data_IF_732942549573
#
_entry.id   IF_732942549573
#
_cell.length_a   1.000
_cell.length_b   1.000
_cell.length_c   1.000
_cell.angle_alpha   90.00
_cell.angle_beta   90.00
_cell.angle_gamma   90.00
#
_symmetry.space_group_name_H-M   'P 1'
#
loop_
_entity.id
_entity.type
_entity.pdbx_description
1 polymer ?
#
# COMPACT_ATOMS: atom_id res chain seq x y z
N UNK A 1 6.44 18.96 -10.00
CA UNK A 1 8.18 18.65 -9.99
C UNK A 1 7.89 17.08 -9.08
N UNK A 2 8.25 16.03 -9.62
CA UNK A 2 8.98 15.03 -9.20
C UNK A 2 10.32 14.78 -8.98
N UNK A 3 10.18 14.70 -7.57
CA UNK A 3 11.59 14.79 -7.03
C UNK A 3 11.41 13.50 -5.94
N UNK A 4 11.21 12.09 -6.80
CA UNK A 4 11.31 10.80 -6.09
C UNK A 4 13.52 11.35 -5.63
N UNK A 5 13.44 11.43 -4.33
CA UNK A 5 14.95 10.96 -3.83
C UNK A 5 15.14 9.93 -4.41
N UNK A 6 16.29 9.58 -5.22
CA UNK A 6 17.32 8.03 -5.00
C UNK A 6 18.07 8.60 -4.39
N UNK A 7 18.28 7.81 -3.16
CA UNK A 7 19.79 7.71 -2.74
C UNK A 7 20.49 6.09 -2.74
N UNK A 8 21.42 6.23 -3.02
CA UNK A 8 22.30 5.22 -3.01
C UNK A 8 23.37 4.88 -2.27
N UNK A 9 22.96 4.21 -1.46
CA UNK A 9 24.00 3.71 -0.34
C UNK A 9 25.06 3.16 -1.10
N UNK A 10 26.07 3.01 -0.49
CA UNK A 10 27.76 2.95 -0.47
C UNK A 10 28.10 1.81 0.65
N UNK A 11 27.86 0.69 0.87
CA UNK A 11 28.45 0.21 2.09
C UNK A 11 30.00 0.41 2.36
N UNK A 12 30.44 -0.15 3.08
CA UNK A 12 31.75 -0.38 3.17
C UNK A 12 32.02 -1.88 3.21
N UNK A 13 33.43 -3.17 2.37
CA UNK A 13 32.69 -4.46 2.10
C UNK A 13 32.46 -5.14 3.63
N UNK A 14 32.56 -4.71 4.48
CA UNK A 14 32.06 -5.85 5.62
C UNK A 14 30.42 -5.53 5.92
N UNK A 15 29.95 -4.94 5.66
CA UNK A 15 28.61 -4.28 5.66
C UNK A 15 28.05 -4.63 4.08
N UNK A 16 28.65 -4.74 2.85
CA UNK A 16 28.13 -5.58 1.58
C UNK A 16 28.06 -7.16 2.16
N UNK A 17 28.89 -7.83 2.38
CA UNK A 17 29.18 -8.50 2.68
C UNK A 17 27.76 -8.93 4.03
N UNK A 18 27.61 -8.28 4.33
CA UNK A 18 26.38 -8.94 5.19
C UNK A 18 25.23 -8.76 4.89
N UNK A 19 24.84 -7.52 4.08
CA UNK A 19 23.81 -7.23 3.30
C UNK A 19 23.29 -8.75 2.11
N UNK A 20 24.78 -9.21 1.31
CA UNK A 20 24.54 -10.00 0.10
C UNK A 20 24.54 -11.09 1.44
N UNK A 21 24.69 -11.80 2.09
CA UNK A 21 24.10 -12.84 3.19
C UNK A 21 22.45 -12.38 3.69
N UNK A 22 22.15 -11.11 4.21
CA UNK A 22 20.96 -10.84 4.38
C UNK A 22 19.84 -10.97 3.32
N UNK A 23 20.36 -10.31 2.07
CA UNK A 23 19.30 -10.54 0.90
C UNK A 23 19.56 -11.92 0.31
N UNK A 24 20.32 -12.60 0.07
CA UNK A 24 19.95 -14.13 -0.29
C UNK A 24 19.32 -15.04 0.65
N UNK A 25 19.60 -14.56 1.84
CA UNK A 25 18.51 -15.42 2.85
C UNK A 25 17.27 -15.26 2.52
N UNK A 26 16.73 -13.84 2.72
CA UNK A 26 15.25 -13.11 2.15
C UNK A 26 14.52 -13.88 1.04
N UNK A 27 15.90 -14.00 -0.19
CA UNK A 27 15.65 -14.18 -1.68
C UNK A 27 15.26 -16.09 -1.25
N UNK A 28 15.67 -17.02 -0.28
CA UNK A 28 15.54 -18.45 -0.17
C UNK A 28 14.31 -18.36 0.27
N UNK A 29 14.30 -17.99 1.63
CA UNK A 29 13.01 -17.28 2.16
C UNK A 29 11.59 -17.54 1.63
N UNK A 30 12.26 -16.06 0.98
CA UNK A 30 10.42 -16.14 -0.35
C UNK A 30 9.91 -16.78 -1.36
N UNK A 31 11.14 -17.29 -1.98
CA UNK A 31 11.03 -18.53 -3.31
C UNK A 31 10.33 -19.71 -2.68
N UNK A 32 11.34 -19.75 -1.15
CA UNK A 32 10.37 -21.51 -0.64
C UNK A 32 9.34 -21.12 -0.14
N UNK A 33 8.80 -20.46 0.26
CA UNK A 33 7.00 -19.88 0.35
C UNK A 33 6.29 -19.92 -0.47
N UNK A 34 6.51 -18.95 -1.47
CA UNK A 34 6.24 -19.17 -2.80
C UNK A 34 5.49 -19.96 -3.21
N UNK A 35 6.82 -21.26 -3.76
CA UNK A 35 6.83 -22.60 -4.09
C UNK A 35 6.16 -23.53 -3.24
N UNK A 36 5.54 -23.26 -2.39
CA UNK A 36 4.39 -23.81 -1.12
C UNK A 36 3.43 -23.33 -1.24
N UNK A 37 3.18 -22.09 -1.44
CA UNK A 37 1.70 -21.32 -1.80
C UNK A 37 1.18 -22.09 -3.53
N UNK A 38 2.19 -22.42 -4.16
CA UNK A 38 2.18 -22.75 -5.59
C UNK A 38 1.71 -24.52 -5.37
N UNK A 39 1.53 -24.76 -4.61
CA UNK A 39 1.88 -26.52 -4.45
C UNK A 39 0.51 -26.65 -3.45
N UNK A 40 0.45 -25.87 -2.74
CA UNK A 40 -1.22 -25.91 -1.91
C UNK A 40 -2.37 -25.03 -2.32
N UNK A 41 -2.21 -24.27 -3.44
CA UNK A 41 -3.08 -23.98 -4.23
C UNK A 41 -3.28 -25.06 -5.64
N UNK A 42 -2.22 -25.59 -5.87
CA UNK A 42 -2.19 -26.79 -6.81
C UNK A 42 -3.36 -28.08 -6.21
N UNK A 43 -2.88 -28.43 -4.47
CA UNK A 43 -3.54 -29.42 -4.15
C UNK A 43 -4.57 -29.27 -3.35
N UNK A 44 -5.27 -28.15 -2.93
CA UNK A 44 -6.49 -27.93 -1.42
C UNK A 44 -7.11 -26.94 -2.21
N UNK A 45 -7.64 -26.56 -3.42
CA UNK A 45 -8.38 -25.25 -3.99
C UNK A 45 -8.47 -24.21 -2.95
N UNK A 46 -7.40 -23.56 -2.52
CA UNK A 46 -7.12 -22.29 -1.47
C UNK A 46 -7.72 -22.40 -0.08
N UNK A 47 -7.25 -23.33 0.90
CA UNK A 47 -7.40 -23.37 1.95
C UNK A 47 -6.64 -22.15 2.45
N UNK A 48 -7.14 -21.08 3.30
CA UNK A 48 -6.83 -19.69 3.66
C UNK A 48 -5.60 -19.69 4.71
N UNK A 49 -5.33 -20.62 5.85
CA UNK A 49 -4.51 -20.00 6.95
C UNK A 49 -3.22 -20.63 6.35
N UNK A 50 -2.91 -19.09 6.47
CA UNK A 50 -1.13 -18.57 6.24
C UNK A 50 -0.34 -19.11 7.86
N UNK A 51 -0.08 -20.32 7.72
CA UNK A 51 1.01 -20.38 9.23
C UNK A 51 2.36 -19.82 8.15
N UNK A 52 3.00 -19.00 8.42
CA UNK A 52 4.53 -19.04 8.06
C UNK A 52 5.21 -19.27 8.62
N UNK A 53 5.63 -20.84 8.36
CA UNK A 53 6.64 -21.30 8.16
C UNK A 53 6.54 -22.74 9.82
N UNK A 54 5.48 -23.97 9.07
CA UNK A 54 5.16 -24.66 9.87
C UNK A 54 6.38 -26.20 10.25
N UNK A 55 7.27 -25.22 9.75
CA UNK A 55 8.63 -26.27 10.03
C UNK A 55 9.67 -25.83 10.73
N UNK A 56 8.99 -24.28 11.63
CA UNK A 56 9.73 -23.69 12.38
C UNK A 56 10.72 -23.17 11.94
N UNK A 57 11.61 -21.99 12.53
CA UNK A 57 12.58 -21.28 12.26
C UNK A 57 13.65 -22.11 11.33
N UNK A 58 14.69 -22.07 10.39
CA UNK A 58 15.58 -22.69 9.62
C UNK A 58 16.97 -21.87 10.84
N UNK A 59 17.78 -23.57 10.86
CA UNK A 59 18.31 -23.72 12.37
C UNK A 59 19.77 -22.26 11.60
N UNK A 60 20.02 -22.23 10.05
CA UNK A 60 21.26 -21.42 9.61
C UNK A 60 20.51 -20.21 9.71
N UNK A 61 19.42 -19.96 10.48
CA UNK A 61 19.61 -18.01 11.05
C UNK A 61 19.77 -17.50 11.79
N UNK A 62 20.86 -17.51 11.91
CA UNK A 62 21.67 -16.85 13.64
C UNK A 62 20.90 -15.66 14.06
N UNK A 63 20.38 -14.99 15.02
CA UNK A 63 19.91 -13.65 15.15
C UNK A 63 20.88 -12.99 15.51
N UNK A 64 21.99 -12.87 15.75
CA UNK A 64 23.06 -11.91 15.85
C UNK A 64 24.09 -11.78 14.55
N UNK A 65 23.41 -11.80 13.34
CA UNK A 65 23.89 -11.81 12.51
C UNK A 65 23.09 -10.72 11.90
N UNK A 66 22.33 -10.24 12.15
CA UNK A 66 20.98 -9.37 11.68
C UNK A 66 21.71 -8.28 11.05
N UNK A 67 21.70 -7.39 10.32
CA UNK A 67 22.18 -5.86 9.85
C UNK A 67 20.77 -5.54 9.47
N UNK A 68 20.40 -5.02 10.83
CA UNK A 68 18.73 -4.55 10.69
C UNK A 68 19.02 -2.55 9.54
N UNK A 69 18.37 -2.61 8.64
CA UNK A 69 18.37 -1.50 7.64
C UNK A 69 17.01 -0.84 8.14
N UNK A 70 17.69 0.24 9.42
CA UNK A 70 16.27 0.97 9.72
C UNK A 70 16.12 2.16 8.89
N UNK A 71 15.19 2.17 7.78
CA UNK A 71 14.98 2.87 6.81
C UNK A 71 13.84 4.55 7.84
N UNK A 72 13.91 4.36 8.82
CA UNK A 72 13.42 4.98 9.94
C UNK A 72 12.49 5.83 9.03
N UNK A 73 10.90 5.85 10.04
CA UNK A 73 10.09 6.74 10.07
C UNK A 73 10.58 7.85 10.77
N UNK A 74 11.41 7.71 11.91
CA UNK A 74 11.58 8.84 12.75
C UNK A 74 13.32 9.23 12.28
N UNK A 75 14.06 8.92 11.55
CA UNK A 75 15.33 9.27 10.89
C UNK A 75 15.27 9.13 9.31
N UNK A 76 15.54 10.08 8.76
CA UNK A 76 16.04 9.77 7.24
C UNK A 76 16.93 8.81 6.86
N UNK A 77 17.87 9.07 8.37
CA UNK A 77 19.50 8.37 7.74
C UNK A 77 20.05 8.32 9.07
N UNK A 78 20.42 7.16 9.76
CA UNK A 78 21.11 7.03 10.58
C UNK A 78 22.55 6.42 10.34
N UNK A 79 23.94 7.18 10.95
CA UNK A 79 25.45 6.83 10.01
C UNK A 79 25.89 5.92 11.53
N UNK A 80 26.47 5.34 11.04
CA UNK A 80 27.67 4.84 11.89
C UNK A 80 28.22 5.23 12.99
N UNK A 81 28.52 6.43 13.14
CA UNK A 81 29.10 7.54 14.17
C UNK A 81 27.84 8.11 15.11
N UNK A 82 26.60 7.49 15.00
CA UNK A 82 25.32 7.57 15.73
C UNK A 82 24.83 9.06 15.46
N UNK A 83 25.25 9.76 14.06
CA UNK A 83 24.55 10.75 13.65
C UNK A 83 23.49 10.36 12.96
N UNK A 84 22.23 11.08 12.89
CA UNK A 84 21.19 10.97 12.10
C UNK A 84 20.58 12.31 11.77
N UNK A 85 20.13 12.44 10.41
CA UNK A 85 19.10 13.04 9.83
C UNK A 85 18.01 12.99 9.56
N UNK A 86 17.34 13.95 10.41
CA UNK A 86 15.99 13.92 10.67
C UNK A 86 15.12 14.37 8.59
N UNK A 87 14.25 13.41 8.34
CA UNK A 87 13.35 13.56 7.29
C UNK A 87 12.79 14.98 7.09
N UNK A 88 13.27 15.51 6.23
CA UNK A 88 12.67 17.13 6.01
C UNK A 88 11.03 17.12 5.63
N UNK A 89 10.65 18.35 5.88
CA UNK A 89 9.17 18.19 6.65
C UNK A 89 8.43 18.01 5.14
N UNK A 90 8.90 18.07 3.80
CA UNK A 90 8.47 18.03 2.49
C UNK A 90 8.50 16.20 2.43
N UNK A 91 9.12 15.18 3.20
CA UNK A 91 9.13 14.27 2.76
C UNK A 91 7.69 13.32 3.39
N UNK A 92 7.85 14.06 4.70
CA UNK A 92 6.47 13.84 5.65
C UNK A 92 5.29 13.83 4.36
N UNK A 93 4.76 14.80 3.70
CA UNK A 93 4.14 14.94 2.56
C UNK A 93 3.45 14.26 1.23
N UNK A 94 5.12 14.04 1.30
CA UNK A 94 5.30 13.00 -0.03
C UNK A 94 5.02 11.99 0.34
N UNK A 95 5.77 11.16 1.47
CA UNK A 95 5.42 9.56 2.11
C UNK A 95 3.67 9.33 2.46
N UNK A 96 3.09 10.40 2.74
CA UNK A 96 1.34 10.37 2.81
C UNK A 96 1.13 10.30 1.23
N UNK A 97 1.06 10.96 0.74
CA UNK A 97 0.87 10.73 -1.08
C UNK A 97 1.26 9.68 -1.58
N UNK A 98 2.18 9.40 -1.01
CA UNK A 98 3.14 7.64 -1.70
C UNK A 98 2.26 6.34 -1.19
N UNK A 99 1.80 6.58 0.17
CA UNK A 99 1.06 6.14 0.50
C UNK A 99 -0.68 5.98 -0.04
N UNK A 100 -1.08 6.84 0.02
CA UNK A 100 -2.02 6.86 -0.70
C UNK A 100 -2.36 6.22 -2.34
N UNK A 101 -1.14 6.83 -2.58
CA UNK A 101 -1.20 6.33 -4.22
C UNK A 101 -1.07 4.70 -4.50
N UNK A 102 0.40 4.30 -3.68
CA UNK A 102 0.15 2.55 -3.10
C UNK A 102 -1.31 2.23 -2.93
N UNK A 103 -1.77 2.62 -1.76
CA UNK A 103 -3.05 2.01 -1.69
C UNK A 103 -4.41 1.61 -2.75
N UNK A 104 -4.10 2.95 -3.64
CA UNK A 104 -5.52 2.60 -4.76
C UNK A 104 -4.89 1.59 -5.29
N UNK A 105 -3.37 1.59 -5.52
CA UNK A 105 -2.44 0.76 -6.68
C UNK A 105 -2.95 -0.64 -6.31
N UNK A 106 -2.91 -0.93 -5.09
CA UNK A 106 -3.17 -2.02 -4.71
C UNK A 106 -4.25 -3.00 -4.36
N UNK A 107 -5.37 -1.51 -3.99
CA UNK A 107 -7.04 -2.10 -4.14
C UNK A 107 -7.97 -2.21 -5.55
N UNK A 108 -6.85 -1.37 -6.55
CA UNK A 108 -7.30 -1.80 -7.83
C UNK A 108 -6.96 -2.86 -7.91
N UNK A 109 -5.65 -3.11 -8.36
CA UNK A 109 -5.28 -4.60 -8.59
C UNK A 109 -5.75 -5.72 -7.77
N UNK A 110 -6.15 -6.26 -6.92
CA UNK A 110 -7.26 -6.73 -6.16
C UNK A 110 -8.48 -6.78 -6.46
N UNK A 111 -9.29 -5.67 -7.14
CA UNK A 111 -10.60 -5.61 -7.53
C UNK A 111 -10.55 -6.16 -8.50
N UNK A 112 -9.59 -5.79 -9.51
CA UNK A 112 -9.35 -6.44 -11.46
C UNK A 112 -9.24 -7.71 -10.74
N UNK A 113 -8.83 -8.27 -10.27
CA UNK A 113 -8.39 -9.85 -10.34
C UNK A 113 -9.89 -10.46 -9.65
N UNK A 114 -10.69 -9.99 -8.62
CA UNK A 114 -11.97 -9.98 -8.48
C UNK A 114 -13.03 -9.76 -8.98
N UNK A 115 -12.94 -9.26 -10.42
CA UNK A 115 -13.45 -8.79 -11.60
C UNK A 115 -14.42 -7.22 -11.12
N UNK A 116 -14.00 -6.50 -10.07
CA UNK A 116 -14.49 -5.62 -9.34
C UNK A 116 -13.26 -4.27 -9.80
N UNK A 117 -14.37 -3.11 -9.58
CA UNK A 117 -13.24 -1.71 -10.30
C UNK A 117 -13.26 -1.16 -8.81
N UNK A 118 -12.70 -0.06 -9.23
CA UNK A 118 -12.47 0.97 -8.30
C UNK A 118 -12.41 2.61 -8.56
N UNK A 119 -13.70 2.85 -7.60
CA UNK A 119 -13.64 4.31 -8.00
C UNK A 119 -13.54 5.55 -7.26
N UNK A 120 -12.82 6.36 -7.64
CA UNK A 120 -12.64 7.73 -6.85
C UNK A 120 -13.21 8.55 -6.55
N UNK A 121 -13.68 8.65 -5.47
CA UNK A 121 -14.77 9.90 -5.66
C UNK A 121 -13.97 11.21 -4.18
N UNK A 122 -14.42 12.51 -4.41
CA UNK A 122 -14.67 13.48 -4.10
C UNK A 122 -14.48 13.50 -2.60
N UNK A 123 -13.18 13.19 -1.28
CA UNK A 123 -13.42 12.93 -0.07
C UNK A 123 -13.38 14.12 0.85
N UNK A 124 -14.13 15.28 0.18
CA UNK A 124 -13.76 16.44 1.24
C UNK A 124 -15.08 16.53 1.33
N UNK A 125 -14.94 16.90 2.54
CA UNK A 125 -16.37 17.35 3.77
C UNK A 125 -17.04 16.11 4.17
N UNK A 126 -16.81 14.72 3.74
CA UNK A 126 -17.67 13.73 3.81
C UNK A 126 -18.10 13.02 5.24
N UNK A 127 -17.03 14.11 6.42
CA UNK A 127 -17.35 14.14 7.62
C UNK A 127 -17.64 14.93 8.52
N UNK A 128 -17.94 16.28 7.62
CA UNK A 128 -19.04 17.28 7.60
C UNK A 128 -20.61 17.46 7.64
N UNK A 129 -20.88 16.28 6.31
CA UNK A 129 -21.82 16.61 5.78
C UNK A 129 -22.90 15.01 6.36
N UNK A 130 -24.38 15.50 6.13
CA UNK A 130 -25.56 14.77 6.30
C UNK A 130 -25.59 13.75 5.18
N UNK A 131 -25.98 12.75 5.55
CA UNK A 131 -26.66 12.22 3.88
C UNK A 131 -27.28 13.02 3.18
N UNK A 132 -28.89 13.99 4.06
CA UNK A 132 -29.26 14.83 3.30
C UNK A 132 -29.23 15.65 3.04
N UNK A 133 -27.67 16.13 2.64
CA UNK A 133 -26.57 17.25 2.20
C UNK A 133 -26.70 18.21 3.55
N UNK A 134 -27.56 18.65 4.30
CA UNK A 134 -27.39 19.50 5.69
C UNK A 134 -25.85 19.19 6.15
N UNK A 135 -25.05 20.59 6.12
CA UNK A 135 -23.81 20.57 6.93
C UNK A 135 -24.27 19.93 8.30
N UNK A 136 -23.08 19.55 9.22
CA UNK A 136 -23.02 19.42 10.76
C UNK A 136 -21.60 19.50 10.73
N UNK A 137 -20.86 20.62 11.20
CA UNK A 137 -19.86 21.16 12.16
C UNK A 137 -19.88 19.90 12.91
N UNK A 138 -18.00 19.10 13.10
CA UNK A 138 -18.00 18.24 13.91
C UNK A 138 -16.74 18.50 14.27
N UNK A 139 -16.33 18.21 15.31
CA UNK A 139 -14.50 17.47 15.77
C UNK A 139 -14.45 16.35 15.41
N UNK A 140 -13.12 15.91 15.52
CA UNK A 140 -12.61 14.85 15.77
C UNK A 140 -13.02 13.52 16.83
N UNK A 141 -13.47 13.98 18.12
CA UNK A 141 -13.78 13.48 18.89
C UNK A 141 -15.01 13.06 19.06
N UNK A 142 -16.28 14.09 18.19
CA UNK A 142 -17.38 13.43 17.78
C UNK A 142 -17.27 12.47 16.89
N UNK A 143 -18.10 11.08 17.50
CA UNK A 143 -18.21 9.95 17.07
C UNK A 143 -19.34 9.59 16.35
N UNK A 144 -20.65 10.38 16.80
CA UNK A 144 -21.96 10.63 16.46
C UNK A 144 -22.13 11.52 16.27
N UNK A 145 -22.96 10.98 15.11
CA UNK A 145 -23.87 12.06 14.33
C UNK A 145 -24.86 12.10 14.47
N UNK A 146 -25.31 13.58 14.57
CA UNK A 146 -26.45 14.02 14.80
C UNK A 146 -27.42 15.21 13.90
N UNK A 147 -28.15 14.30 12.58
CA UNK A 147 -28.19 16.31 11.81
C UNK A 147 -29.50 16.54 12.53
N UNK A 148 -29.51 18.12 12.58
CA UNK A 148 -30.36 19.30 12.93
C UNK A 148 -31.46 18.97 11.89
N UNK A 149 -31.44 18.72 10.41
CA UNK A 149 -32.22 18.51 9.42
C UNK A 149 -33.47 17.71 9.43
N UNK A 150 -32.71 16.47 9.08
CA UNK A 150 -33.71 15.53 9.11
C UNK A 150 -33.58 14.67 10.04
N UNK A 151 -33.31 14.92 11.50
CA UNK A 151 -32.95 14.01 12.36
C UNK A 151 -32.41 12.74 12.56
N UNK A 152 -31.65 12.34 11.54
CA UNK A 152 -30.77 11.18 11.44
C UNK A 152 -29.40 11.31 12.82
N UNK A 153 -29.60 10.24 13.49
CA UNK A 153 -28.80 9.62 14.34
C UNK A 153 -27.79 8.32 14.09
N UNK A 154 -26.48 8.65 13.93
CA UNK A 154 -25.88 7.22 13.58
C UNK A 154 -24.39 7.07 13.89
N UNK A 155 -23.39 6.96 13.69
CA UNK A 155 -21.87 6.54 13.86
C UNK A 155 -21.33 7.52 12.48
N UNK A 156 -20.70 8.19 13.16
CA UNK A 156 -19.96 9.45 12.11
C UNK A 156 -19.15 8.51 11.03
N UNK A 157 -18.84 7.50 11.44
CA UNK A 157 -18.06 6.98 10.05
C UNK A 157 -18.93 6.24 9.33
N UNK A 158 -20.11 6.00 9.97
CA UNK A 158 -21.31 4.88 8.99
C UNK A 158 -21.97 6.04 8.09
N UNK A 159 -21.94 7.32 8.68
CA UNK A 159 -22.83 9.01 7.92
C UNK A 159 -21.66 9.08 6.55
N UNK A 160 -20.08 8.83 6.96
CA UNK A 160 -19.39 9.21 5.92
C UNK A 160 -19.46 8.37 4.92
N UNK A 161 -19.43 6.74 4.91
CA UNK A 161 -19.49 5.70 4.28
C UNK A 161 -21.03 5.77 3.56
N UNK A 162 -21.86 6.22 3.56
CA UNK A 162 -23.04 6.56 2.57
C UNK A 162 -22.62 7.66 1.81
N UNK A 163 -21.89 8.68 2.29
CA UNK A 163 -21.58 9.76 1.52
C UNK A 163 -20.83 9.80 0.69
N UNK A 164 -20.05 9.01 0.96
CA UNK A 164 -19.01 8.12 -0.15
C UNK A 164 -19.45 7.30 -1.42
N UNK A 165 -20.56 6.53 -0.72
CA UNK A 165 -21.69 5.79 -1.60
C UNK A 165 -22.48 6.79 -2.60
N UNK A 166 -23.14 7.55 -1.91
CA UNK A 166 -23.95 8.57 -2.76
C UNK A 166 -22.98 9.42 -3.73
N UNK A 167 -21.77 10.00 -3.60
CA UNK A 167 -20.99 10.26 -4.73
C UNK A 167 -20.60 9.53 -5.61
N UNK A 168 -20.32 8.12 -5.48
CA UNK A 168 -19.95 7.37 -6.35
C UNK A 168 -21.38 7.60 -7.16
N UNK A 169 -22.48 6.98 -6.90
CA UNK A 169 -23.68 7.26 -7.43
C UNK A 169 -23.59 8.06 -9.08
N UNK A 170 -23.48 9.41 -8.26
CA UNK A 170 -23.59 10.83 -9.26
C UNK A 170 -22.27 10.63 -10.33
N UNK A 171 -21.22 10.14 -10.23
CA UNK A 171 -19.78 10.06 -10.97
C UNK A 171 -20.63 8.91 -12.40
N UNK A 172 -21.20 8.02 -11.61
CA UNK A 172 -21.58 7.58 -13.18
C UNK A 172 -23.08 7.61 -13.77
N UNK A 173 -23.17 9.07 -13.69
CA UNK A 173 -24.48 9.55 -14.80
C UNK A 173 -23.35 10.52 -15.31
N UNK A 174 -22.24 10.66 -15.59
CA UNK A 174 -21.60 11.97 -16.39
C UNK A 174 -20.53 11.13 -16.59
N UNK A 175 -20.06 10.09 -17.06
CA UNK A 175 -19.64 9.17 -17.81
C UNK A 175 -20.46 8.14 -18.73
N UNK A 176 -20.74 8.89 -19.48
CA UNK A 176 -20.72 8.00 -21.46
C UNK A 176 -19.68 7.20 -21.19
N UNK A 177 -20.74 5.49 -21.93
CA UNK A 177 -18.86 4.95 -21.95
C UNK A 177 -18.28 5.14 -22.72
N UNK A 178 -16.92 5.50 -22.90
CA UNK A 178 -15.49 5.47 -23.39
C UNK A 178 -15.25 4.26 -22.19
N UNK A 179 -15.64 3.16 -22.81
CA UNK A 179 -14.78 1.96 -23.28
C UNK A 179 -13.46 2.12 -23.66
N UNK A 180 -12.67 2.40 -22.99
CA UNK A 180 -11.31 2.22 -23.62
C UNK A 180 -11.09 0.99 -24.18
N UNK A 181 -11.86 0.59 -25.20
CA UNK A 181 -11.43 -0.34 -26.27
C UNK A 181 -10.71 0.72 -27.51
N UNK A 182 -10.31 1.16 -27.58
CA UNK A 182 -8.85 1.52 -28.42
C UNK A 182 -7.84 2.30 -27.57
N UNK A 183 -6.42 1.63 -27.74
CA UNK A 183 -5.65 0.70 -28.56
C UNK A 183 -5.03 -0.51 -27.91
N UNK A 184 -4.81 -1.68 -28.01
CA UNK A 184 -4.10 -2.36 -28.36
C UNK A 184 -2.76 -1.80 -28.92
N UNK A 185 -1.90 -1.16 -28.90
CA UNK A 185 -0.34 -0.76 -29.06
C UNK A 185 0.45 -2.14 -28.20
N UNK A 186 0.61 -2.47 -29.28
CA UNK A 186 1.37 -4.50 -28.79
C UNK A 186 2.79 -3.67 -28.64
N UNK A 187 3.29 -3.11 -27.60
CA UNK A 187 4.79 -3.10 -27.38
C UNK A 187 5.02 -4.61 -26.62
N UNK A 188 5.42 -5.48 -27.01
CA UNK A 188 5.63 -6.73 -27.26
C UNK A 188 7.27 -6.34 -26.24
N UNK A 189 7.34 -7.41 -24.31
CA UNK A 189 8.31 -7.27 -23.97
C UNK A 189 9.43 -7.77 -24.54
N UNK A 190 10.48 -7.26 -25.51
CA UNK A 190 11.68 -7.98 -25.92
C UNK A 190 12.20 -8.13 -24.77
N UNK A 191 12.87 -9.84 -24.59
CA UNK A 191 13.80 -9.98 -23.72
C UNK A 191 15.20 -9.87 -24.46
N UNK A 192 16.42 -9.04 -24.07
CA UNK A 192 17.27 -9.15 -24.71
C UNK A 192 18.28 -9.82 -23.14
N UNK A 193 18.59 -11.03 -23.62
CA UNK A 193 19.73 -11.91 -22.64
C UNK A 193 21.03 -10.82 -23.26
N UNK A 194 22.03 -10.77 -22.35
CA UNK A 194 23.53 -10.36 -22.62
C UNK A 194 23.89 -11.53 -23.35
N UNK A 195 24.77 -11.48 -24.81
CA UNK A 195 25.70 -12.38 -25.23
C UNK A 195 26.55 -11.99 -25.86
N UNK A 196 27.54 -12.67 -24.92
CA UNK A 196 29.29 -12.49 -25.25
C UNK A 196 29.90 -11.29 -24.42
#
# INVERSE_FOLDING_TARGET
MRKAYQFRIYPHKNQEVKFNSTLSTCRHLYNDALAERKRQAELNELSRRFDVCPWGKPEWMNYWDQTGIDVGLTSLLTMSNGEQIEPPEFLRTSEKRLARGQLVQFTTYKAGYAVGIVELVDPRGTSQICICGHPVPKTLSMRIHKCPNCGLVAGRHHVSANVIENRSIYTVGTTEIEACLSSLSTDTMTQEAPAR
#
